data_IF_499290389740
#
_entry.id   IF_499290389740
#
_cell.length_a   1.000
_cell.length_b   1.000
_cell.length_c   1.000
_cell.angle_alpha   90.00
_cell.angle_beta   90.00
_cell.angle_gamma   90.00
#
_symmetry.space_group_name_H-M   'P 1'
#
loop_
_entity.id
_entity.type
_entity.pdbx_description
1 polymer ?
#
# COMPACT_ATOMS: atom_id res chain seq x y z
N UNK A 1 2.91 -20.67 -2.98
CA UNK A 1 4.51 -21.04 -2.19
C UNK A 1 4.51 -19.70 -0.99
N UNK A 2 5.48 -20.37 -0.69
CA UNK A 2 5.43 -19.02 0.89
C UNK A 2 6.17 -17.71 -0.13
N UNK A 3 5.61 -16.40 0.75
CA UNK A 3 6.28 -15.10 -0.36
C UNK A 3 7.60 -14.83 0.07
N UNK A 4 8.20 -15.61 0.64
CA UNK A 4 10.09 -15.28 1.30
C UNK A 4 9.93 -16.48 0.61
N UNK A 5 11.46 -16.82 0.53
CA UNK A 5 12.24 -18.10 0.12
C UNK A 5 14.00 -17.74 0.51
N UNK A 6 14.27 -18.23 1.05
CA UNK A 6 15.62 -18.59 1.36
C UNK A 6 16.73 -19.74 0.72
N UNK A 7 17.88 -18.91 -0.17
CA UNK A 7 18.60 -19.62 -0.95
C UNK A 7 19.49 -21.21 -0.31
N UNK A 8 19.61 -20.82 1.17
CA UNK A 8 20.74 -21.39 1.33
C UNK A 8 19.58 -22.14 3.03
N UNK A 9 19.27 -23.10 2.93
CA UNK A 9 18.81 -23.83 4.11
C UNK A 9 19.84 -24.94 4.91
N UNK A 10 20.62 -24.93 4.10
CA UNK A 10 21.81 -25.75 4.87
C UNK A 10 22.81 -25.34 5.90
N UNK A 11 22.85 -26.11 6.93
CA UNK A 11 23.92 -25.43 8.20
C UNK A 11 23.64 -23.85 8.38
N UNK A 12 22.85 -23.43 10.04
CA UNK A 12 22.79 -22.90 10.97
C UNK A 12 23.88 -21.26 10.23
N UNK A 13 23.61 -21.19 9.10
CA UNK A 13 23.91 -19.94 8.07
C UNK A 13 23.82 -18.30 9.57
N UNK A 14 24.59 -18.17 9.89
CA UNK A 14 24.55 -16.86 10.73
C UNK A 14 24.04 -15.61 9.43
N UNK A 15 22.93 -15.42 9.11
CA UNK A 15 22.40 -14.43 8.26
C UNK A 15 22.90 -13.22 8.30
N UNK A 16 23.93 -12.39 7.28
CA UNK A 16 24.64 -11.75 7.54
C UNK A 16 23.72 -10.42 7.86
N UNK A 17 24.54 -9.43 8.28
CA UNK A 17 23.86 -8.32 8.42
C UNK A 17 23.48 -7.55 7.25
N UNK A 18 23.57 -7.77 6.22
CA UNK A 18 22.92 -7.52 4.68
C UNK A 18 21.77 -7.96 4.35
N UNK A 19 21.79 -9.79 4.71
CA UNK A 19 20.59 -10.26 4.64
C UNK A 19 19.89 -10.10 6.00
N UNK A 20 19.97 -9.88 6.77
CA UNK A 20 18.91 -9.34 7.84
C UNK A 20 18.26 -8.20 7.37
N UNK A 21 19.03 -7.18 7.15
CA UNK A 21 18.11 -5.69 6.45
C UNK A 21 17.48 -6.39 5.56
N UNK A 22 17.50 -6.75 4.53
CA UNK A 22 17.11 -6.98 3.72
C UNK A 22 15.68 -7.82 4.38
N UNK A 23 15.79 -8.74 4.82
CA UNK A 23 14.42 -9.69 5.41
C UNK A 23 13.62 -8.69 6.25
N UNK A 24 14.29 -7.91 6.88
CA UNK A 24 13.27 -7.07 7.41
C UNK A 24 12.63 -6.13 6.61
N UNK A 25 13.20 -5.57 5.96
CA UNK A 25 12.49 -4.55 4.83
C UNK A 25 11.76 -5.40 3.91
N UNK A 26 11.97 -6.50 3.44
CA UNK A 26 10.53 -7.32 2.92
C UNK A 26 9.36 -8.11 3.64
N UNK A 27 9.86 -7.88 5.07
CA UNK A 27 8.62 -8.27 5.76
C UNK A 27 7.66 -7.09 6.12
N UNK A 28 8.30 -6.04 6.15
CA UNK A 28 7.59 -4.51 5.95
C UNK A 28 6.75 -4.70 4.92
N UNK A 29 7.75 -4.85 3.84
CA UNK A 29 6.77 -4.71 2.77
C UNK A 29 5.73 -5.49 2.06
N UNK A 30 5.56 -6.36 3.27
CA UNK A 30 4.47 -7.49 3.04
C UNK A 30 2.84 -6.92 3.46
N UNK A 31 2.96 -5.76 3.94
CA UNK A 31 2.10 -4.59 4.25
C UNK A 31 1.77 -3.69 2.53
N UNK A 32 2.39 -3.55 1.85
CA UNK A 32 2.11 -3.02 0.79
C UNK A 32 0.48 -3.66 0.02
N UNK A 33 0.06 -2.09 -0.39
CA UNK A 33 -1.26 -2.65 -1.07
C UNK A 33 -1.19 -3.82 -2.46
N UNK A 34 -1.90 -4.22 -2.94
CA UNK A 34 -2.00 -5.29 -4.40
C UNK A 34 -3.56 -5.25 -4.51
N UNK A 35 -3.55 -5.55 -5.87
CA UNK A 35 -5.15 -6.03 -6.31
C UNK A 35 -5.77 -6.74 -5.62
N UNK A 36 -6.92 -6.87 -5.41
CA UNK A 36 -7.95 -7.43 -5.05
C UNK A 36 -7.32 -8.25 -3.35
N UNK A 37 -5.92 -7.31 -3.04
CA UNK A 37 -5.01 -7.92 -2.02
C UNK A 37 -4.71 -9.40 -2.21
N UNK A 38 -4.27 -9.85 -3.64
CA UNK A 38 -3.78 -10.93 -4.06
C UNK A 38 -2.09 -11.10 -3.74
N UNK A 39 -1.50 -10.10 -3.11
CA UNK A 39 0.07 -10.15 -2.64
C UNK A 39 0.75 -11.13 -3.64
N UNK A 40 1.01 -10.49 -5.05
CA UNK A 40 1.17 -11.91 -6.34
C UNK A 40 2.70 -11.80 -6.31
N UNK A 41 3.53 -11.60 -5.17
CA UNK A 41 5.22 -11.22 -4.91
C UNK A 41 5.24 -12.27 -4.54
N UNK A 42 6.69 -12.75 -4.92
CA UNK A 42 7.34 -13.67 -4.28
C UNK A 42 9.27 -13.34 -4.30
N UNK A 43 9.40 -12.75 -2.98
CA UNK A 43 10.78 -12.54 -2.90
C UNK A 43 11.50 -14.03 -2.44
N UNK A 44 12.86 -13.61 -3.09
CA UNK A 44 14.00 -14.93 -2.54
C UNK A 44 15.45 -14.05 -2.60
N UNK A 45 15.85 -13.84 -1.26
CA UNK A 45 16.95 -13.55 -0.63
C UNK A 45 17.40 -14.25 -0.45
N UNK A 46 19.51 -14.03 -1.02
CA UNK A 46 20.44 -14.68 -1.34
C UNK A 46 21.43 -14.03 -0.98
N UNK A 47 21.91 -14.29 0.32
CA UNK A 47 22.96 -13.16 0.55
C UNK A 47 23.03 -11.67 1.35
N UNK A 48 23.13 -10.55 0.16
CA UNK A 48 23.12 -9.28 0.53
C UNK A 48 22.22 -8.28 -1.25
N UNK A 49 21.78 -9.99 -1.28
CA UNK A 49 20.29 -9.32 -2.58
C UNK A 49 19.09 -9.76 -2.24
N UNK A 50 18.22 -9.02 -2.33
CA UNK A 50 16.56 -9.43 -2.37
C UNK A 50 16.22 -9.20 -3.42
N UNK A 51 15.73 -10.49 -4.62
CA UNK A 51 14.89 -10.52 -5.82
C UNK A 51 13.42 -10.65 -5.72
N UNK A 52 12.74 -9.23 -6.51
CA UNK A 52 11.15 -9.83 -6.15
C UNK A 52 10.64 -10.42 -7.50
N UNK A 53 9.86 -11.00 -7.36
CA UNK A 53 9.35 -11.88 -8.66
C UNK A 53 7.77 -11.73 -8.70
N UNK A 54 7.19 -11.39 -10.11
CA UNK A 54 5.65 -11.94 -9.74
C UNK A 54 5.44 -13.51 -9.53
N UNK A 55 4.58 -13.60 -8.30
CA UNK A 55 3.75 -14.80 -8.53
C UNK A 55 2.40 -15.02 -9.54
N UNK A 56 2.53 -15.81 -10.61
CA UNK A 56 2.03 -16.13 -11.80
C UNK A 56 0.61 -17.12 -10.94
N UNK A 57 1.18 -17.93 -10.22
CA UNK A 57 -0.08 -19.03 -9.08
C UNK A 57 -0.89 -17.43 -9.38
N UNK A 58 -0.86 -16.15 -8.78
CA UNK A 58 -2.11 -15.51 -7.77
C UNK A 58 -2.24 -14.45 -8.66
N UNK A 59 -2.03 -14.87 -10.68
CA UNK A 59 -2.87 -13.73 -11.17
C UNK A 59 -3.83 -13.73 -11.81
N UNK A 60 -4.67 -13.01 -11.72
CA UNK A 60 -6.13 -12.90 -12.33
C UNK A 60 -6.65 -12.99 -13.79
N UNK A 61 -7.04 -13.98 -13.52
CA UNK A 61 -7.45 -14.84 -15.27
C UNK A 61 -7.95 -13.87 -16.66
N UNK A 62 -9.16 -13.23 -15.51
CA UNK A 62 -10.03 -12.58 -15.77
C UNK A 62 -9.62 -11.37 -15.74
N UNK A 63 -9.78 -10.55 -14.84
CA UNK A 63 -9.73 -9.40 -14.33
C UNK A 63 -8.23 -8.80 -14.80
N UNK A 64 -7.02 -9.47 -14.48
CA UNK A 64 -5.81 -9.23 -15.10
C UNK A 64 -5.47 -10.11 -15.97
N UNK A 65 -5.42 -10.41 -17.02
CA UNK A 65 -5.41 -11.63 -17.89
C UNK A 65 -3.78 -11.11 -18.24
N UNK A 66 -3.33 -9.68 -19.07
CA UNK A 66 -2.16 -9.23 -19.20
C UNK A 66 -0.92 -9.20 -18.39
N UNK A 67 -1.50 -9.47 -16.38
CA UNK A 67 -0.81 -9.18 -15.83
C UNK A 67 -0.19 -7.82 -15.07
N UNK A 68 -0.71 -6.47 -15.84
CA UNK A 68 -0.15 -5.48 -15.74
C UNK A 68 -0.96 -4.60 -14.32
N UNK A 69 -1.66 -4.76 -13.67
CA UNK A 69 -2.17 -5.34 -12.15
C UNK A 69 -1.09 -5.99 -11.48
N UNK A 70 -1.03 -6.96 -11.45
CA UNK A 70 0.20 -7.76 -10.71
C UNK A 70 1.52 -7.17 -10.42
N UNK A 71 1.84 -6.96 -12.10
CA UNK A 71 2.94 -6.09 -11.62
C UNK A 71 3.10 -4.55 -10.94
N UNK A 72 2.12 -4.06 -11.18
CA UNK A 72 1.68 -2.58 -10.42
C UNK A 72 1.81 -2.89 -8.70
N UNK A 73 0.96 -4.08 -8.48
CA UNK A 73 1.09 -4.44 -7.20
C UNK A 73 2.51 -4.76 -6.45
N UNK A 74 3.51 -5.79 -7.32
CA UNK A 74 4.64 -5.47 -7.15
C UNK A 74 5.50 -4.27 -7.23
N UNK A 75 5.17 -3.58 -7.96
CA UNK A 75 5.89 -2.05 -7.56
C UNK A 75 5.53 -1.55 -6.41
N UNK A 76 4.31 -1.99 -5.79
CA UNK A 76 4.05 -1.26 -4.21
C UNK A 76 4.91 -1.78 -3.17
N UNK A 77 5.03 -3.44 -3.62
CA UNK A 77 5.90 -3.93 -2.70
C UNK A 77 7.18 -4.03 -2.66
N UNK A 78 7.94 -3.28 -4.00
CA UNK A 78 9.47 -3.36 -4.09
C UNK A 78 9.73 -1.75 -3.40
N UNK A 79 8.78 -0.82 -4.09
CA UNK A 79 8.81 0.68 -2.94
C UNK A 79 8.78 0.63 -1.49
N UNK A 80 7.84 -0.22 -1.36
CA UNK A 80 7.54 -0.42 0.25
C UNK A 80 8.82 -1.06 0.88
N UNK A 81 9.50 -2.02 0.53
CA UNK A 81 10.69 -2.60 1.07
C UNK A 81 11.94 -1.49 0.93
N UNK A 82 12.29 -0.43 -0.17
CA UNK A 82 13.25 0.43 -0.44
C UNK A 82 12.50 1.74 0.68
N UNK A 83 11.41 2.00 1.07
CA UNK A 83 11.15 2.59 2.04
C UNK A 83 11.80 2.60 3.49
N UNK A 84 11.53 0.66 3.50
CA UNK A 84 11.71 0.10 4.84
C UNK A 84 13.55 0.64 4.89
N UNK A 85 13.74 -0.19 4.04
CA UNK A 85 15.74 0.13 4.15
C UNK A 85 15.84 1.34 4.09
N UNK A 86 15.73 2.57 3.44
CA UNK A 86 15.99 3.71 3.50
C UNK A 86 15.97 4.24 5.28
N UNK A 87 14.62 4.14 5.60
CA UNK A 87 14.43 4.26 7.27
C UNK A 87 14.87 3.20 8.09
N UNK A 88 15.68 2.27 7.91
CA UNK A 88 16.75 1.65 8.80
C UNK A 88 17.96 2.05 8.60
N UNK A 89 18.44 3.35 7.78
CA UNK A 89 19.37 3.52 7.20
C UNK A 89 20.40 2.82 6.31
N UNK A 90 19.77 2.27 5.58
CA UNK A 90 20.30 0.87 4.69
C UNK A 90 20.20 1.58 2.87
N UNK A 91 21.21 1.59 2.70
CA UNK A 91 21.40 2.34 0.79
C UNK A 91 20.90 0.78 0.33
N UNK A 92 20.37 1.32 -0.83
CA UNK A 92 19.80 0.36 -1.83
C UNK A 92 20.16 0.36 -3.30
N UNK A 93 20.53 -0.73 -4.01
CA UNK A 93 20.43 -0.54 -5.44
C UNK A 93 19.59 -1.29 -5.66
N UNK A 94 18.38 -0.73 -6.93
CA UNK A 94 17.78 -1.25 -7.22
C UNK A 94 18.50 -1.70 -8.96
N UNK A 95 18.42 -3.05 -9.43
CA UNK A 95 18.10 -3.30 -10.41
C UNK A 95 16.80 -3.90 -11.31
N UNK A 96 16.25 -3.26 -12.14
CA UNK A 96 14.72 -3.31 -12.48
C UNK A 96 14.90 -4.17 -14.00
N UNK A 97 13.54 -5.09 -14.16
CA UNK A 97 13.84 -6.16 -15.34
C UNK A 97 15.41 -6.21 -15.98
N UNK A 98 16.17 -7.54 -14.83
CA UNK A 98 17.44 -7.65 -15.26
C UNK A 98 17.50 -8.74 -15.90
N UNK A 99 18.27 -8.61 -16.90
CA UNK A 99 18.22 -9.59 -18.20
C UNK A 99 18.67 -10.92 -17.76
N UNK A 100 17.71 -11.95 -18.52
CA UNK A 100 18.01 -13.23 -17.81
C UNK A 100 16.48 -14.02 -18.49
N UNK A 101 16.83 -15.28 -18.21
CA UNK A 101 15.61 -16.18 -18.82
C UNK A 101 14.16 -15.95 -17.98
N UNK A 102 14.04 -15.47 -17.32
CA UNK A 102 13.17 -15.51 -16.10
C UNK A 102 12.41 -14.43 -16.06
N UNK A 103 11.29 -14.24 -17.31
CA UNK A 103 10.22 -12.89 -17.27
C UNK A 103 9.68 -12.85 -16.07
N UNK A 104 9.50 -13.63 -14.65
CA UNK A 104 8.64 -13.20 -13.86
C UNK A 104 9.57 -12.06 -12.62
N UNK A 105 11.47 -12.12 -13.09
CA UNK A 105 12.02 -11.57 -12.14
C UNK A 105 12.09 -9.89 -12.30
N UNK A 106 11.11 -9.50 -11.58
CA UNK A 106 10.76 -8.05 -11.84
C UNK A 106 11.90 -6.85 -11.48
N UNK A 107 12.98 -7.26 -10.27
CA UNK A 107 13.51 -6.45 -10.18
C UNK A 107 14.76 -7.52 -8.58
N UNK A 108 16.26 -6.84 -8.35
CA UNK A 108 16.86 -6.64 -7.62
C UNK A 108 17.05 -5.84 -6.47
N UNK A 109 17.25 -6.11 -5.55
CA UNK A 109 17.75 -4.93 -4.49
C UNK A 109 18.99 -5.70 -3.85
N UNK A 110 19.86 -4.55 -3.95
CA UNK A 110 21.52 -4.97 -3.29
C UNK A 110 21.45 -4.22 -2.12
N UNK A 111 21.98 -4.58 -1.00
CA UNK A 111 22.51 -3.47 0.48
C UNK A 111 23.38 -3.24 -0.40
N UNK A 112 23.26 -1.85 -0.25
CA UNK A 112 24.41 -1.48 -0.99
C UNK A 112 25.38 -0.27 0.11
N UNK A 113 25.33 -0.34 1.62
CA UNK A 113 26.03 0.54 2.07
C UNK A 113 24.47 0.74 3.41
N UNK A 114 25.01 2.20 4.06
CA UNK A 114 24.60 2.79 4.70
C UNK A 114 23.82 4.48 4.05
N UNK A 115 23.14 4.60 4.50
CA UNK A 115 22.17 6.16 4.34
C UNK A 115 21.37 6.93 5.30
N UNK A 116 22.07 8.51 5.40
CA UNK A 116 21.63 8.97 6.51
C UNK A 116 19.74 8.98 6.39
N UNK A 117 19.35 8.63 7.73
CA UNK A 117 17.68 8.35 7.87
C UNK A 117 17.33 10.03 8.39
N UNK A 118 16.65 10.17 6.84
CA UNK A 118 16.16 11.40 6.71
C UNK A 118 14.43 11.43 7.48
N UNK A 119 14.44 12.39 8.03
CA UNK A 119 13.37 12.82 8.69
C UNK A 119 11.86 12.25 7.49
N UNK A 120 12.03 12.43 6.49
CA UNK A 120 10.77 11.74 5.29
C UNK A 120 10.88 10.55 5.20
N UNK A 121 12.30 9.60 5.15
CA UNK A 121 11.86 7.74 5.03
C UNK A 121 11.12 7.56 6.33
N UNK A 122 11.46 8.59 7.95
CA UNK A 122 11.08 8.09 8.90
C UNK A 122 9.34 8.12 8.86
N UNK A 123 9.08 9.09 8.50
CA UNK A 123 7.64 9.53 8.07
C UNK A 123 6.58 8.53 7.15
N UNK A 124 7.26 8.41 5.70
CA UNK A 124 6.62 7.22 5.23
C UNK A 124 6.73 6.10 5.95
N UNK A 125 7.85 5.22 6.77
CA UNK A 125 7.74 4.23 7.38
C UNK A 125 6.84 3.81 8.75
N UNK A 126 6.41 5.30 9.23
CA UNK A 126 5.54 5.69 9.86
C UNK A 126 3.70 5.28 9.56
N UNK A 127 4.16 5.69 7.65
CA UNK A 127 2.77 5.80 7.37
C UNK A 127 2.73 4.21 6.97
N UNK A 128 3.41 3.37 6.60
CA UNK A 128 3.28 2.25 6.08
C UNK A 128 2.58 1.25 7.25
N UNK A 129 2.78 1.71 8.43
CA UNK A 129 2.26 0.92 9.67
C UNK A 129 0.41 1.16 9.43
N UNK A 130 0.20 2.26 9.26
CA UNK A 130 -1.60 3.03 9.68
C UNK A 130 -1.85 2.75 8.02
N UNK A 131 -1.30 2.81 7.07
CA UNK A 131 -2.50 2.98 5.51
C UNK A 131 -3.38 1.44 5.37
N UNK A 132 -4.61 2.14 4.77
CA UNK A 132 -5.27 1.14 4.68
C UNK A 132 -5.74 1.97 3.19
N UNK A 133 -6.57 1.44 2.72
CA UNK A 133 -7.67 1.22 1.47
C UNK A 133 -8.97 2.03 2.32
N UNK A 134 -9.36 3.02 2.33
CA UNK A 134 -10.81 3.81 2.96
C UNK A 134 -11.53 3.86 1.70
N UNK A 135 -12.40 2.88 1.45
CA UNK A 135 -13.60 2.91 0.23
C UNK A 135 -14.91 3.83 1.28
N UNK A 136 -15.14 3.67 2.57
CA UNK A 136 -16.00 4.22 2.97
C UNK A 136 -16.26 5.84 2.68
N UNK A 137 -17.22 6.49 2.95
CA UNK A 137 -17.79 8.04 2.49
C UNK A 137 -16.60 8.67 3.10
N UNK A 138 -15.77 9.49 2.40
CA UNK A 138 -15.14 11.14 2.92
C UNK A 138 -15.83 12.12 3.35
N UNK A 139 -15.27 12.95 4.42
CA UNK A 139 -15.60 13.55 5.07
C UNK A 139 -16.16 14.91 4.24
N UNK A 140 -17.28 15.63 4.80
CA UNK A 140 -17.62 16.75 3.53
C UNK A 140 -16.90 18.44 4.29
N UNK A 141 -15.04 18.17 2.96
CA UNK A 141 -14.12 18.97 3.59
C UNK A 141 -13.37 18.32 2.58
N UNK A 142 -12.91 19.75 2.26
CA UNK A 142 -11.97 19.78 0.85
C UNK A 142 -10.59 19.43 1.41
N UNK A 143 -9.98 18.69 0.50
CA UNK A 143 -8.62 18.16 0.36
C UNK A 143 -7.95 19.51 -0.17
N UNK A 144 -6.66 19.66 0.60
CA UNK A 144 -5.95 21.21 0.50
C UNK A 144 -4.90 21.01 -0.54
N UNK A 145 -4.82 21.56 -1.27
CA UNK A 145 -4.36 22.00 -2.96
C UNK A 145 -3.05 21.61 -2.47
N UNK A 146 -2.33 22.31 -1.28
CA UNK A 146 -0.53 21.58 -0.93
C UNK A 146 -0.54 20.21 -0.59
N UNK A 147 -1.39 19.78 -0.36
CA UNK A 147 -1.49 18.07 0.06
C UNK A 147 -0.93 17.68 -1.67
N UNK A 148 -2.45 18.23 -2.56
CA UNK A 148 -2.91 17.61 -3.74
C UNK A 148 -1.30 17.47 -4.42
N UNK A 149 -0.26 18.33 -4.00
CA UNK A 149 0.82 18.41 -4.64
C UNK A 149 2.26 17.77 -3.86
N UNK A 150 1.66 17.44 -2.84
CA UNK A 150 2.91 16.46 -2.23
C UNK A 150 2.83 15.13 -2.91
N UNK A 151 1.41 14.86 -3.44
CA UNK A 151 0.88 13.76 -3.67
C UNK A 151 2.05 13.34 -5.14
N UNK A 152 1.11 14.65 -5.99
CA UNK A 152 1.95 14.63 -7.49
C UNK A 152 3.04 14.63 -7.41
N UNK A 153 3.98 15.56 -6.19
CA UNK A 153 5.58 15.10 -6.02
C UNK A 153 6.46 13.86 -5.41
N UNK A 154 5.74 13.13 -4.72
CA UNK A 154 5.45 11.77 -4.55
C UNK A 154 5.78 10.80 -6.13
N UNK A 155 4.60 11.17 -6.94
CA UNK A 155 4.50 10.52 -8.23
C UNK A 155 5.77 10.91 -9.03
N UNK A 156 5.87 11.77 -9.14
CA UNK A 156 6.84 12.64 -10.10
C UNK A 156 8.42 11.65 -9.78
N UNK A 157 8.60 11.84 -8.21
CA UNK A 157 10.23 11.12 -7.74
C UNK A 157 10.08 9.81 -7.86
N UNK A 158 8.71 9.13 -7.98
CA UNK A 158 8.74 7.57 -8.47
C UNK A 158 8.92 7.32 -9.97
N UNK A 159 8.70 8.07 -10.77
CA UNK A 159 9.03 8.00 -11.86
C UNK A 159 7.45 7.98 -12.48
N UNK A 160 6.31 8.35 -12.26
CA UNK A 160 4.98 8.10 -12.73
C UNK A 160 4.33 10.12 -12.74
N UNK A 161 3.94 10.22 -13.44
CA UNK A 161 2.54 11.15 -13.07
C UNK A 161 1.77 11.56 -12.52
N UNK A 162 0.63 12.09 -11.57
CA UNK A 162 -0.30 12.25 -11.08
C UNK A 162 -0.95 13.52 -11.53
N UNK A 163 -2.25 12.69 -12.02
CA UNK A 163 -3.10 13.69 -12.79
C UNK A 163 -3.89 13.90 -11.98
N UNK A 164 -4.23 15.22 -11.20
CA UNK A 164 -5.48 15.66 -10.34
C UNK A 164 -6.34 15.96 -11.61
N UNK A 165 -7.99 15.09 -11.50
CA UNK A 165 -8.73 15.41 -12.41
C UNK A 165 -9.76 16.67 -11.50
N UNK A 166 -9.34 17.10 -12.85
CA UNK A 166 -10.79 18.93 -12.63
C UNK A 166 -12.09 18.41 -12.56
N UNK A 167 -12.71 19.54 -11.54
CA UNK A 167 -14.09 19.46 -11.80
C UNK A 167 -15.01 19.07 -12.96
N UNK A 168 -14.36 19.96 -14.05
CA UNK A 168 -14.89 19.53 -15.37
C UNK A 168 -14.71 18.47 -16.28
N UNK A 169 -13.92 17.33 -16.52
CA UNK A 169 -13.74 16.53 -16.54
C UNK A 169 -14.00 15.58 -15.39
N UNK A 170 -14.34 15.52 -14.40
CA UNK A 170 -14.95 14.37 -13.14
C UNK A 170 -16.25 13.65 -14.28
N UNK A 171 -17.08 14.40 -15.18
CA UNK A 171 -17.87 13.39 -15.90
C UNK A 171 -16.99 12.38 -16.79
N UNK A 172 -16.14 12.44 -17.66
CA UNK A 172 -15.20 11.50 -18.11
C UNK A 172 -14.56 10.36 -17.08
N UNK A 173 -14.87 10.42 -16.00
CA UNK A 173 -14.19 9.45 -14.86
C UNK A 173 -15.85 9.16 -14.50
N UNK A 174 -16.65 9.36 -14.19
CA UNK A 174 -17.92 9.12 -14.08
C UNK A 174 -18.54 8.04 -15.27
N UNK A 175 -18.38 8.30 -16.63
CA UNK A 175 -18.55 7.58 -17.59
C UNK A 175 -17.50 6.32 -17.79
N UNK A 176 -16.55 6.57 -17.74
CA UNK A 176 -15.63 5.74 -17.63
C UNK A 176 -15.97 4.39 -16.24
N UNK A 177 -15.65 4.65 -15.64
CA UNK A 177 -16.23 3.60 -14.62
C UNK A 177 -17.75 3.12 -14.55
N UNK A 178 -19.35 3.99 -15.25
CA UNK A 178 -20.19 3.25 -15.63
C UNK A 178 -20.27 2.34 -16.71
N UNK A 179 -19.31 2.52 -17.46
CA UNK A 179 -19.04 2.05 -18.79
C UNK A 179 -18.48 0.57 -18.13
N UNK A 180 -17.07 0.68 -17.13
CA UNK A 180 -16.37 -0.45 -16.35
C UNK A 180 -17.31 -1.45 -16.17
N UNK A 181 -18.56 -0.77 -14.89
CA UNK A 181 -19.04 -1.64 -13.95
C UNK A 181 -20.41 -2.02 -15.06
N UNK A 182 -20.17 -1.55 -15.86
CA UNK A 182 -21.49 -2.58 -17.00
C UNK A 182 -20.76 -3.91 -17.65
N UNK A 183 -19.86 -3.71 -18.41
CA UNK A 183 -19.47 -4.98 -18.71
C UNK A 183 -18.75 -5.94 -17.77
N UNK A 184 -18.10 -5.55 -16.62
CA UNK A 184 -17.78 -6.46 -15.54
C UNK A 184 -18.84 -6.95 -14.37
N UNK A 185 -20.17 -6.03 -14.61
CA UNK A 185 -21.13 -7.12 -14.26
C UNK A 185 -22.02 -7.95 -15.62
N UNK A 186 -22.04 -7.66 -16.48
CA UNK A 186 -22.42 -8.32 -17.40
C UNK A 186 -21.63 -9.75 -17.34
N UNK A 187 -20.18 -9.64 -17.22
CA UNK A 187 -19.16 -10.79 -17.69
C UNK A 187 -18.97 -11.77 -16.07
N UNK A 188 -19.60 -13.03 -16.32
CA UNK A 188 -20.38 -14.21 -15.26
C UNK A 188 -18.78 -14.80 -14.60
N UNK A 189 -17.76 -14.49 -15.76
CA UNK A 189 -16.21 -15.04 -15.23
C UNK A 189 -15.66 -13.94 -14.21
N UNK A 190 -15.79 -12.53 -14.83
CA UNK A 190 -15.12 -11.60 -14.01
C UNK A 190 -15.86 -11.69 -12.48
N UNK A 191 -17.15 -12.24 -12.38
CA UNK A 191 -17.86 -11.63 -11.15
C UNK A 191 -17.44 -13.00 -10.54
N UNK A 192 -17.29 -14.46 -10.84
CA UNK A 192 -16.99 -15.29 -10.53
C UNK A 192 -15.53 -15.49 -9.62
N UNK A 193 -14.26 -14.43 -10.42
CA UNK A 193 -13.33 -14.27 -9.80
C UNK A 193 -13.20 -13.44 -8.91
N UNK A 194 -13.85 -12.64 -9.04
CA UNK A 194 -13.94 -11.73 -8.13
C UNK A 194 -14.99 -11.82 -6.45
N UNK A 195 -16.02 -12.51 -6.62
CA UNK A 195 -16.34 -13.27 -5.72
C UNK A 195 -15.28 -14.34 -4.80
N UNK A 196 -14.47 -15.08 -5.67
CA UNK A 196 -13.38 -15.54 -5.03
C UNK A 196 -12.09 -15.17 -4.19
N UNK A 197 -12.19 -13.58 -4.44
CA UNK A 197 -10.91 -12.76 -3.20
C UNK A 197 -12.02 -12.02 -2.56
N UNK A 198 -13.26 -12.09 -2.04
CA UNK A 198 -13.81 -11.34 -1.02
C UNK A 198 -14.19 -12.50 -0.04
N UNK A 199 -13.83 -12.78 0.78
CA UNK A 199 -13.44 -13.57 1.69
C UNK A 199 -13.49 -12.88 3.38
N UNK A 200 -13.31 -13.25 4.34
CA UNK A 200 -13.55 -13.30 5.59
C UNK A 200 -11.92 -13.59 6.28
N UNK A 201 -11.29 -13.29 7.18
CA UNK A 201 -10.11 -14.06 8.33
C UNK A 201 -9.09 -14.51 7.63
N UNK A 202 -9.00 -14.46 5.75
CA UNK A 202 -7.58 -14.76 5.23
C UNK A 202 -6.73 -13.57 5.67
N UNK A 203 -5.56 -13.75 5.02
CA UNK A 203 -4.28 -13.43 4.80
C UNK A 203 -4.32 -12.39 3.53
N UNK A 204 -4.63 -13.15 2.57
CA UNK A 204 -5.75 -12.57 1.37
C UNK A 204 -6.46 -12.34 1.22
N UNK A 205 -6.53 -11.40 -0.01
CA UNK A 205 -8.21 -11.28 -0.37
C UNK A 205 -8.58 -9.86 0.59
N UNK A 206 -10.22 -9.76 0.19
CA UNK A 206 -10.71 -8.39 0.51
C UNK A 206 -12.00 -8.71 1.53
N UNK A 207 -12.03 -8.34 2.81
CA UNK A 207 -12.92 -8.46 3.45
C UNK A 207 -13.88 -8.17 3.54
N UNK A 208 -14.84 -8.91 3.13
CA UNK A 208 -16.46 -8.11 2.89
C UNK A 208 -16.83 -6.98 4.13
N UNK A 209 -16.29 -6.89 5.17
CA UNK A 209 -16.14 -5.66 6.08
C UNK A 209 -15.49 -4.18 5.61
N UNK A 210 -14.94 -4.60 4.52
CA UNK A 210 -14.24 -3.16 3.85
C UNK A 210 -14.66 -3.28 2.60
N UNK A 211 -15.39 -4.28 2.54
CA UNK A 211 -16.02 -4.13 0.68
C UNK A 211 -17.67 -3.07 1.04
N UNK A 212 -18.21 -3.32 1.82
CA UNK A 212 -19.30 -2.95 1.69
C UNK A 212 -19.60 -1.95 1.88
N UNK A 213 -18.84 -0.38 1.64
CA UNK A 213 -19.08 0.81 2.04
C UNK A 213 -19.85 1.12 0.69
N UNK A 214 -21.15 1.41 1.28
CA UNK A 214 -22.56 1.69 0.44
C UNK A 214 -22.51 3.05 0.09
N UNK A 215 -22.73 3.36 -0.17
CA UNK A 215 -24.35 5.25 -0.45
C UNK A 215 -23.93 5.77 -1.99
N UNK A 216 -24.60 6.72 -2.64
CA UNK A 216 -24.68 7.45 -3.74
C UNK A 216 -23.74 8.40 -3.62
N UNK A 217 -22.41 8.15 -4.77
CA UNK A 217 -21.68 9.05 -4.78
C UNK A 217 -20.77 9.27 -6.69
N UNK A 218 -20.52 10.50 -6.65
CA UNK A 218 -20.01 10.83 -7.83
C UNK A 218 -19.69 9.89 -8.98
N UNK A 219 -18.36 9.01 -8.71
CA UNK A 219 -17.95 8.24 -9.17
C UNK A 219 -18.37 6.95 -8.65
N UNK A 220 -18.83 5.92 -9.43
CA UNK A 220 -18.98 4.48 -8.68
C UNK A 220 -17.78 3.94 -8.43
N UNK A 221 -18.04 2.98 -7.25
CA UNK A 221 -16.60 2.07 -7.12
C UNK A 221 -17.38 0.85 -6.99
N UNK A 222 -16.25 -0.49 -7.34
CA UNK A 222 -16.21 -1.61 -7.60
C UNK A 222 -16.89 -2.31 -6.57
N UNK A 223 -18.12 -2.77 -7.27
CA UNK A 223 -19.49 -3.72 -6.39
C UNK A 223 -18.67 -4.70 -5.98
N UNK A 224 -17.97 -4.93 -4.56
CA UNK A 224 -17.49 -6.56 -4.23
C UNK A 224 -18.00 -7.22 -4.08
N UNK A 225 -19.48 -6.67 -3.65
CA UNK A 225 -20.62 -7.74 -3.29
C UNK A 225 -21.35 -8.62 -3.92
N UNK A 226 -21.54 -7.63 -5.28
CA UNK A 226 -22.83 -7.99 -6.51
C UNK A 226 -24.26 -7.10 -5.85
N UNK A 227 -24.24 -6.81 -4.53
CA UNK A 227 -25.26 -6.01 -4.00
C UNK A 227 -25.99 -4.52 -4.10
N UNK A 228 -24.88 -3.98 -4.69
CA UNK A 228 -24.61 -2.31 -4.93
C UNK A 228 -25.32 -2.10 -6.11
N UNK A 229 -25.59 -2.95 -6.97
CA UNK A 229 -26.19 -2.87 -8.69
C UNK A 229 -27.44 -1.35 -8.47
N UNK A 230 -27.24 -0.29 -9.07
CA UNK A 230 -27.97 0.85 -9.31
C UNK A 230 -27.55 2.17 -8.62
N UNK A 231 -26.46 2.23 -7.33
CA UNK A 231 -26.52 3.40 -6.71
C UNK A 231 -25.57 4.56 -7.19
N UNK A 232 -25.56 4.34 -9.27
CA UNK A 232 -25.33 6.00 -9.78
C UNK A 232 -26.77 7.16 -9.30
N UNK A 233 -25.63 7.87 -8.12
CA UNK A 233 -26.66 9.18 -8.05
C UNK A 233 -26.38 10.67 -8.70
N UNK A 234 -26.41 11.00 -10.01
CA UNK A 234 -25.57 12.00 -10.39
C UNK A 234 -27.17 12.57 -10.13
N UNK A 235 -28.14 12.62 -9.38
CA UNK A 235 -29.29 13.48 -9.27
C UNK A 235 -30.26 12.99 -8.66
N UNK A 236 -30.33 12.26 -7.68
CA UNK A 236 -30.95 12.24 -6.46
C UNK A 236 -30.40 13.22 -5.33
N UNK A 237 -31.44 14.18 -5.40
CA UNK A 237 -31.79 14.96 -3.76
C UNK A 237 -31.17 14.83 -2.49
N UNK A 238 -30.89 14.04 -2.26
CA UNK A 238 -30.32 13.54 -0.92
C UNK A 238 -28.55 13.70 -0.86
N UNK A 239 -28.00 13.37 0.50
CA UNK A 239 -26.34 13.26 0.96
C UNK A 239 -25.54 12.69 0.21
N UNK A 240 -25.20 13.01 -1.05
CA UNK A 240 -24.20 12.96 -1.93
C UNK A 240 -22.82 12.64 -1.36
N UNK A 241 -22.59 10.87 -1.15
CA UNK A 241 -21.19 11.01 -0.50
C UNK A 241 -19.83 11.35 -1.22
N UNK A 242 -18.91 11.95 -0.69
CA UNK A 242 -17.59 11.98 -1.36
C UNK A 242 -17.49 13.38 -2.63
N UNK A 243 -18.88 14.29 -1.60
CA UNK A 243 -19.02 15.61 -3.12
C UNK A 243 -17.61 16.25 -2.96
N UNK A 244 -16.39 16.19 -1.67
CA UNK A 244 -14.93 17.04 -1.78
C UNK A 244 -14.16 15.89 -1.81
N UNK A 245 -14.27 14.45 -2.30
CA UNK A 245 -13.41 14.07 -2.61
C UNK A 245 -12.62 14.28 -4.17
N UNK A 246 -11.26 14.35 -4.26
CA UNK A 246 -10.35 14.20 -5.41
C UNK A 246 -10.21 12.65 -6.29
N UNK A 247 -10.28 13.00 -7.20
CA UNK A 247 -9.82 11.69 -7.96
C UNK A 247 -8.75 12.16 -9.18
N UNK A 248 -7.67 11.40 -9.17
CA UNK A 248 -6.35 11.35 -9.81
C UNK A 248 -5.95 10.09 -10.99
N UNK A 249 -5.77 10.71 -11.66
CA UNK A 249 -5.29 9.39 -12.51
C UNK A 249 -3.25 9.26 -12.58
N UNK A 250 -3.16 8.33 -11.57
CA UNK A 250 -1.81 7.70 -12.07
C UNK A 250 -1.36 7.16 -13.86
N UNK A 251 -0.40 8.47 -13.84
CA UNK A 251 0.03 8.00 -14.78
C UNK A 251 1.67 7.87 -15.42
N UNK A 252 1.62 6.74 -16.48
CA UNK A 252 3.17 6.73 -16.83
C UNK A 252 3.60 6.65 -18.86
N UNK A 253 4.77 6.88 -18.80
CA UNK A 253 4.97 7.24 -20.32
C UNK A 253 4.70 6.12 -21.13
N UNK A 254 5.25 4.95 -20.86
CA UNK A 254 5.04 4.17 -21.43
C UNK A 254 3.86 3.48 -20.86
N UNK A 255 3.46 1.79 -21.22
CA UNK A 255 2.38 0.63 -20.97
C UNK A 255 3.67 -0.58 -20.83
N UNK A 256 4.47 -0.89 -20.63
CA UNK A 256 5.40 -2.17 -20.68
C UNK A 256 5.67 -2.32 -19.35
N UNK A 257 6.10 -3.77 -19.15
CA UNK A 257 6.40 -4.25 -17.37
C UNK A 257 7.17 -3.18 -16.38
N UNK A 258 8.25 -2.41 -17.13
CA UNK A 258 9.06 -1.41 -16.47
C UNK A 258 7.95 0.14 -16.29
N UNK A 259 6.92 0.21 -16.72
CA UNK A 259 5.80 1.41 -16.71
C UNK A 259 5.40 0.78 -15.77
N UNK A 260 4.81 -0.71 -15.56
CA UNK A 260 3.67 -0.58 -14.62
C UNK A 260 4.05 -1.18 -13.65
N UNK A 261 5.69 -1.32 -13.51
CA UNK A 261 6.65 -1.45 -12.19
C UNK A 261 6.85 -0.09 -11.43
N UNK A 262 6.99 0.83 -12.24
CA UNK A 262 7.12 2.12 -11.98
C UNK A 262 5.65 2.28 -11.17
N UNK A 263 4.51 2.27 -11.97
CA UNK A 263 3.10 2.64 -11.36
C UNK A 263 2.93 2.33 -10.38
N UNK A 264 3.63 0.80 -10.09
CA UNK A 264 3.23 0.14 -8.45
C UNK A 264 4.54 1.28 -7.76
N UNK A 265 5.27 1.49 -7.74
CA UNK A 265 6.21 2.06 -6.89
C UNK A 265 5.87 3.75 -6.86
N UNK A 266 5.04 4.02 -6.98
CA UNK A 266 4.77 5.13 -7.46
C UNK A 266 3.28 5.67 -7.01
N UNK A 267 2.63 4.63 -7.07
CA UNK A 267 1.19 4.27 -6.57
C UNK A 267 1.61 4.16 -5.03
N UNK A 268 2.28 3.56 -4.25
CA UNK A 268 2.75 3.49 -3.32
C UNK A 268 3.78 4.83 -2.50
N UNK A 269 4.26 5.46 -3.19
CA UNK A 269 4.84 6.66 -2.84
C UNK A 269 3.56 7.85 -2.63
N UNK A 270 2.44 7.23 -3.59
CA UNK A 270 1.31 8.72 -3.45
C UNK A 270 0.33 8.11 -2.06
N UNK A 271 0.28 6.87 -2.17
CA UNK A 271 -0.77 6.33 -1.29
C UNK A 271 -0.34 6.76 0.47
N UNK A 272 1.58 6.47 0.29
CA UNK A 272 2.01 6.78 1.93
C UNK A 272 2.11 8.59 2.02
N UNK A 273 2.45 8.79 1.08
CA UNK A 273 2.13 10.71 0.92
C UNK A 273 0.90 11.15 1.23
N UNK A 274 -0.01 10.25 0.95
CA UNK A 274 -1.57 10.43 1.66
C UNK A 274 -1.84 10.67 3.08
N UNK A 275 -1.24 9.46 3.63
CA UNK A 275 -1.70 9.06 4.38
C UNK A 275 -0.74 9.95 5.97
N UNK A 276 0.36 10.51 5.26
CA UNK A 276 1.20 11.40 5.93
C UNK A 276 0.99 12.99 5.74
N UNK A 277 -0.18 13.31 5.12
CA UNK A 277 -1.15 14.14 5.12
C UNK A 277 -2.10 14.21 5.86
N UNK A 278 -2.16 13.33 6.26
CA UNK A 278 -3.84 13.18 7.27
C UNK A 278 -4.85 12.47 6.43
N UNK A 279 -4.94 12.38 5.26
CA UNK A 279 -5.61 12.02 3.88
C UNK A 279 -6.30 10.22 3.81
N UNK A 280 -7.37 9.76 4.03
CA UNK A 280 -7.67 9.00 3.06
C UNK A 280 -7.71 8.53 1.44
N UNK A 281 -6.73 7.25 1.08
CA UNK A 281 -7.20 6.89 0.06
C UNK A 281 -7.16 5.23 -0.31
N UNK A 282 -8.35 5.47 -2.25
CA UNK A 282 -8.75 4.62 -2.24
C UNK A 282 -7.94 4.22 -4.21
N UNK A 283 -7.19 3.49 -4.22
CA UNK A 283 -7.12 3.10 -5.60
C UNK A 283 -8.57 2.05 -6.03
N UNK A 284 -8.65 2.60 -7.22
CA UNK A 284 -9.84 2.12 -8.10
C UNK A 284 -9.00 1.73 -9.35
N UNK A 285 -9.26 -0.20 -9.63
CA UNK A 285 -8.36 -0.24 -10.89
C UNK A 285 -9.57 -1.38 -11.80
N UNK A 286 -10.87 -1.20 -11.29
CA UNK A 286 -12.09 -1.40 -11.83
C UNK A 286 -11.80 -0.38 -13.49
N UNK A 287 -11.55 0.98 -13.28
CA UNK A 287 -11.53 2.33 -14.26
C UNK A 287 -10.04 1.67 -15.55
N UNK A 288 -9.53 0.63 -14.98
CA UNK A 288 -8.51 0.66 -16.16
C UNK A 288 -8.38 -0.85 -16.23
N UNK A 289 -8.85 -1.80 -15.80
CA UNK A 289 -9.32 -3.19 -16.19
C UNK A 289 -9.51 -3.26 -17.29
N UNK A 290 -10.65 -2.84 -17.55
CA UNK A 290 -11.62 -2.32 -19.08
C UNK A 290 -11.04 -1.85 -20.06
N UNK A 291 -10.70 -2.39 -21.03
CA UNK A 291 -9.58 -1.40 -22.03
C UNK A 291 -10.41 -0.18 -22.91
N UNK A 292 -12.07 -0.45 -23.15
CA UNK A 292 -12.80 0.65 -23.53
C UNK A 292 -12.78 1.80 -22.42
N UNK A 293 -12.78 1.39 -21.26
CA UNK A 293 -12.99 2.60 -20.20
C UNK A 293 -11.20 3.03 -20.20
N UNK A 294 -10.35 2.36 -19.79
CA UNK A 294 -9.36 2.66 -19.84
C UNK A 294 -8.19 3.82 -20.95
N UNK A 295 -9.16 3.38 -21.94
CA UNK A 295 -8.99 4.06 -23.35
C UNK A 295 -9.87 6.18 -23.15
N UNK A 296 -11.02 5.67 -22.28
CA UNK A 296 -11.59 6.84 -21.88
C UNK A 296 -11.01 7.78 -21.24
N UNK A 297 -10.14 7.47 -20.17
CA UNK A 297 -9.47 8.13 -19.45
C UNK A 297 -8.88 8.77 -20.37
N UNK A 298 -7.63 7.69 -21.03
CA UNK A 298 -6.80 8.03 -21.88
C UNK A 298 -6.92 9.43 -23.11
N UNK A 299 -8.02 9.07 -23.42
CA UNK A 299 -8.78 10.51 -24.34
C UNK A 299 -9.25 11.59 -23.26
N UNK A 300 -9.54 11.52 -22.18
CA UNK A 300 -9.28 12.76 -21.00
C UNK A 300 -7.92 13.22 -20.42
N UNK A 301 -7.54 12.74 -20.84
CA UNK A 301 -5.65 13.03 -20.52
C UNK A 301 -4.98 13.55 -21.92
N UNK A 302 -5.69 13.84 -23.01
CA UNK A 302 -4.89 14.58 -24.04
C UNK A 302 -4.35 13.20 -24.97
N UNK A 303 -4.71 12.22 -24.50
CA UNK A 303 -3.77 10.96 -25.42
C UNK A 303 -2.32 10.93 -24.76
N UNK A 304 -1.83 12.22 -23.56
CA UNK A 304 -0.47 11.86 -22.87
C UNK A 304 -0.61 10.82 -21.96
N UNK A 305 0.61 9.84 -22.12
CA UNK A 305 0.80 8.24 -21.05
C UNK A 305 -0.41 7.74 -21.60
N UNK A 306 -0.55 6.89 -20.38
CA UNK A 306 -0.64 5.43 -20.01
C UNK A 306 -1.49 5.16 -18.53
N UNK A 307 -2.94 5.86 -18.42
CA UNK A 307 -3.82 5.85 -17.33
C UNK A 307 -3.21 4.14 -16.71
N UNK A 308 -2.60 4.57 -15.13
CA UNK A 308 -2.00 3.13 -14.51
C UNK A 308 -3.14 2.71 -13.66
N UNK A 309 -3.51 3.63 -12.85
CA UNK A 309 -4.46 3.52 -11.56
C UNK A 309 -5.28 4.89 -11.57
N UNK A 310 -6.57 4.64 -11.18
CA UNK A 310 -7.30 5.74 -10.36
C UNK A 310 -7.48 5.69 -9.22
N UNK A 311 -7.39 6.67 -8.25
CA UNK A 311 -7.13 7.29 -6.93
C UNK A 311 -7.94 8.09 -6.54
N UNK A 312 -8.79 7.44 -5.16
CA UNK A 312 -9.47 8.25 -4.95
C UNK A 312 -9.22 8.85 -3.65
N UNK A 313 -9.38 10.29 -3.25
CA UNK A 313 -8.27 10.93 -2.43
C UNK A 313 -9.51 11.32 -1.53
N UNK A 314 -9.45 11.34 -0.13
CA UNK A 314 -10.03 12.48 0.78
C UNK A 314 -9.92 13.01 2.02
N UNK A 315 -10.21 13.40 2.85
CA UNK A 315 -10.28 13.64 4.55
C UNK A 315 -11.12 12.60 4.85
N UNK A 316 -10.80 11.48 5.88
CA UNK A 316 -11.45 10.26 6.48
C UNK A 316 -12.80 11.08 7.10
N UNK A 317 -13.86 10.12 7.25
CA UNK A 317 -14.83 10.85 7.88
C UNK A 317 -14.11 10.43 9.43
N UNK A 318 -15.25 11.31 10.36
CA UNK A 318 -15.26 10.98 11.72
C UNK A 318 -15.12 9.47 11.99
N UNK A 319 -14.79 8.75 12.85
CA UNK A 319 -15.79 7.54 12.94
C UNK A 319 -17.12 7.86 14.12
N UNK A 320 -17.90 7.60 13.60
CA UNK A 320 -19.11 7.60 14.25
C UNK A 320 -18.99 6.68 15.90
N UNK A 321 -19.40 7.64 16.35
CA UNK A 321 -19.30 7.50 18.22
C UNK A 321 -19.80 5.99 18.53
N UNK A 322 -19.62 4.70 18.25
CA UNK A 322 -19.91 3.37 18.58
C UNK A 322 -18.33 2.60 18.40
N UNK A 323 -17.58 3.35 18.95
CA UNK A 323 -16.01 2.05 19.54
C UNK A 323 -15.77 2.62 20.70
N UNK A 324 -15.15 2.41 22.00
CA UNK A 324 -14.94 2.48 22.85
C UNK A 324 -13.86 3.94 23.07
N UNK A 325 -14.43 5.16 23.98
CA UNK A 325 -13.99 6.61 23.86
C UNK A 325 -12.21 6.21 24.04
N UNK A 326 -11.43 7.11 23.11
CA UNK A 326 -10.29 7.45 23.46
C UNK A 326 -10.48 8.84 24.06
N UNK A 327 -9.93 8.94 25.57
CA UNK A 327 -9.55 9.87 26.60
C UNK A 327 -9.07 10.97 26.02
N UNK A 328 -9.29 11.91 26.07
CA UNK A 328 -8.90 13.89 25.64
C UNK A 328 -7.36 13.90 26.18
N UNK A 329 -6.25 13.94 25.06
CA UNK A 329 -5.29 14.40 25.79
C UNK A 329 -3.98 14.29 24.95
N UNK A 330 -3.81 15.23 23.70
CA UNK A 330 -2.89 14.93 22.87
C UNK A 330 -2.90 16.22 21.59
N UNK A 331 -4.54 17.21 21.64
CA UNK A 331 -4.36 18.31 21.04
C UNK A 331 -3.81 19.74 21.73
N UNK A 332 -3.04 19.99 23.13
CA UNK A 332 -2.85 20.76 23.75
C UNK A 332 -0.94 21.11 24.00
N UNK A 333 -0.66 19.76 23.51
CA UNK A 333 0.77 19.87 23.51
C UNK A 333 1.18 20.40 22.15
N UNK A 334 0.17 20.66 21.23
CA UNK A 334 1.41 21.12 19.92
C UNK A 334 1.27 22.64 19.84
N UNK A 335 0.03 22.95 20.59
CA UNK A 335 0.36 24.73 20.90
C UNK A 335 1.54 25.41 21.64
N UNK A 336 1.95 24.44 22.61
CA UNK A 336 3.06 25.22 23.73
C UNK A 336 3.98 25.24 22.70
N UNK A 337 4.66 24.43 21.60
CA UNK A 337 5.98 24.08 21.31
C UNK A 337 5.87 25.37 20.05
N UNK A 338 4.73 25.87 19.70
CA UNK A 338 5.04 26.51 18.66
C UNK A 338 4.89 28.21 19.05
N UNK A 339 5.10 28.23 20.58
CA UNK A 339 4.73 29.28 21.08
C UNK A 339 6.47 29.90 21.64
N UNK A 340 7.60 28.45 22.11
CA UNK A 340 8.45 28.83 22.90
C UNK A 340 10.02 29.46 22.15
N UNK A 341 10.16 29.23 20.54
CA UNK A 341 10.51 29.76 19.37
C UNK A 341 10.99 30.95 19.33
N UNK A 342 10.15 32.09 19.88
CA UNK A 342 9.87 33.89 19.83
C UNK A 342 10.46 34.42 21.00
N UNK A 343 11.15 33.37 22.25
CA UNK A 343 11.43 34.52 23.22
C UNK A 343 12.73 33.83 24.00
N UNK A 344 13.41 33.79 22.89
CA UNK A 344 15.12 34.13 23.39
C UNK A 344 16.24 35.26 22.88
N UNK A 345 15.89 36.61 24.14
CA UNK A 345 16.73 37.53 23.92
C UNK A 345 16.52 38.01 25.07
N UNK A 346 16.84 37.68 26.26
CA UNK A 346 17.16 38.47 27.27
C UNK A 346 17.41 38.05 28.92
N UNK A 347 18.29 37.60 29.38
CA UNK A 347 18.49 37.10 30.76
C UNK A 347 18.06 38.32 31.95
N UNK A 348 18.88 38.13 32.70
CA UNK A 348 18.25 36.98 34.34
C UNK A 348 17.35 38.20 35.35
N UNK A 349 16.56 37.35 36.17
CA UNK A 349 17.04 37.71 37.52
C UNK A 349 16.47 36.38 38.60
N UNK A 350 17.24 36.06 39.36
CA UNK A 350 16.66 35.24 40.97
C UNK A 350 15.24 35.46 41.45
N UNK A 351 14.32 34.90 42.12
CA UNK A 351 13.86 34.61 43.64
C UNK A 351 13.77 32.82 43.45
N UNK A 352 13.72 32.92 45.29
CA UNK A 352 13.51 31.34 45.41
C UNK A 352 11.99 30.40 45.91
N UNK A 353 12.34 29.91 45.70
CA UNK A 353 11.17 28.92 46.57
C UNK A 353 10.02 28.79 47.16
N UNK A 354 9.57 27.70 48.04
CA UNK A 354 9.22 26.12 48.32
C UNK A 354 8.24 25.59 47.77
N UNK A 355 8.55 24.13 47.27
CA UNK A 355 7.23 22.79 48.17
C UNK A 355 6.00 22.94 47.88
N UNK A 356 5.53 21.87 47.31
CA UNK A 356 4.55 20.50 47.56
C UNK A 356 4.43 19.52 46.85
N UNK A 357 3.55 18.47 47.52
CA UNK A 357 3.72 17.05 47.25
C UNK A 357 2.91 16.38 46.62
N UNK A 358 2.58 15.39 45.90
CA UNK A 358 1.78 13.86 45.78
C UNK A 358 0.45 13.95 45.10
N UNK A 359 -0.32 12.59 44.73
CA UNK A 359 0.63 11.28 44.85
C UNK A 359 0.35 10.63 43.56
N UNK A 360 0.82 8.97 43.64
CA UNK A 360 1.04 8.18 42.61
C UNK A 360 0.02 7.32 42.27
N UNK A 361 -0.25 7.04 40.94
CA UNK A 361 -1.03 6.66 40.34
C UNK A 361 -0.60 5.52 39.16
N UNK A 362 -1.02 4.30 39.50
CA UNK A 362 -0.69 3.15 38.75
C UNK A 362 -0.14 3.02 37.62
N UNK A 363 0.51 1.62 37.08
CA UNK A 363 1.53 1.39 35.62
C UNK A 363 0.23 0.71 34.87
N UNK A 364 -0.05 1.11 34.12
CA UNK A 364 -0.69 -0.16 33.00
C UNK A 364 0.49 -1.16 32.09
N UNK A 365 -0.52 -2.22 32.52
CA UNK A 365 0.55 -3.64 31.77
C UNK A 365 0.68 -3.27 30.54
N UNK A 366 1.63 -3.97 29.97
CA UNK A 366 2.15 -3.80 28.71
C UNK A 366 1.23 -5.11 27.93
N UNK A 367 0.06 -4.81 27.16
CA UNK A 367 -0.66 -5.76 25.93
C UNK A 367 1.10 -5.92 25.13
N UNK A 368 1.63 -6.76 24.69
CA UNK A 368 2.46 -7.23 23.76
C UNK A 368 1.97 -7.69 22.42
N UNK A 369 2.22 -7.00 21.42
CA UNK A 369 1.55 -7.18 19.91
C UNK A 369 1.82 -9.15 19.76
N UNK A 370 0.98 -9.69 19.57
CA UNK A 370 1.19 -10.91 18.77
C UNK A 370 1.88 -10.99 17.05
N UNK A 371 3.39 -11.60 17.19
CA UNK A 371 3.98 -11.97 15.80
C UNK A 371 3.26 -12.98 15.46
N UNK A 372 3.26 -12.65 13.76
CA UNK A 372 2.89 -14.10 13.51
C UNK A 372 3.70 -14.75 13.10
N UNK A 373 3.25 -15.94 13.85
CA UNK A 373 3.31 -17.53 13.62
C UNK A 373 4.40 -18.02 12.14
N UNK A 374 6.04 -17.70 12.67
CA UNK A 374 6.34 -18.74 11.84
C UNK A 374 6.60 -20.04 12.17
N UNK A 375 5.72 -20.96 11.80
CA UNK A 375 5.98 -22.68 12.00
C UNK A 375 7.48 -23.22 11.45
N UNK A 376 8.40 -23.81 12.44
CA UNK A 376 9.74 -24.34 11.84
C UNK A 376 8.93 -25.41 12.54
N UNK A 377 8.74 -26.48 11.75
CA UNK A 377 8.73 -28.08 11.94
C UNK A 377 10.00 -28.53 12.63
N UNK A 378 9.89 -28.89 13.57
CA UNK A 378 11.15 -30.35 14.09
C UNK A 378 11.16 -31.50 13.90
N UNK A 379 11.05 -32.59 12.65
CA UNK A 379 11.29 -33.91 12.86
C UNK A 379 12.66 -34.55 12.91
N UNK A 380 12.43 -35.26 14.62
CA UNK A 380 13.92 -36.15 15.04
C UNK A 380 14.32 -36.88 13.71
N UNK A 381 15.35 -37.07 13.10
CA UNK A 381 16.12 -37.71 12.80
C UNK A 381 16.49 -39.45 13.37
N UNK A 382 16.29 -40.62 13.55
CA UNK A 382 16.82 -41.35 14.27
C UNK A 382 18.08 -42.18 13.56
N UNK A 383 19.16 -42.57 13.90
CA UNK A 383 19.98 -42.98 13.14
C UNK A 383 19.82 -44.52 12.57
N UNK A 384 19.50 -44.97 11.69
CA UNK A 384 19.96 -45.70 10.36
C UNK A 384 21.38 -46.29 10.47
N UNK A 385 22.04 -47.00 11.19
CA UNK A 385 23.60 -47.55 10.75
C UNK A 385 23.63 -48.33 9.82
N UNK A 386 24.80 -47.74 9.20
CA UNK A 386 25.50 -48.60 8.47
C UNK A 386 25.77 -50.07 8.21
N UNK A 387 25.18 -51.12 7.16
CA UNK A 387 26.19 -52.43 7.19
C UNK A 387 26.42 -52.65 5.83
N UNK A 388 27.49 -52.63 5.13
CA UNK A 388 28.02 -53.11 3.78
C UNK A 388 27.41 -55.16 3.71
N UNK A 389 27.85 -55.32 2.53
CA UNK A 389 28.47 -56.47 2.24
C UNK A 389 27.18 -57.45 1.17
N UNK A 390 28.07 -57.73 0.33
CA UNK A 390 27.52 -59.24 -0.54
C UNK A 390 26.48 -59.08 -1.84
N UNK A 391 26.76 -58.87 -2.87
CA UNK A 391 26.50 -60.18 -4.07
C UNK A 391 26.00 -61.83 -3.55
N UNK A 392 24.93 -62.01 -4.15
CA UNK A 392 25.33 -62.68 -6.00
C UNK A 392 24.37 -62.67 -6.70
N UNK A 393 24.21 -63.09 -7.76
CA UNK A 393 24.99 -64.16 -8.62
C UNK A 393 25.06 -63.24 -9.99
#
# INVERSE_FOLDING_TARGET
MAAIQYTDRGTAVRVSPAGRALTEAVLAALGAPSILNTQPWHWRIDGDIAQLRADRTRQLATIDPDGRLLTVSCGTALHHARVALAADGVAAEVTYLPEGDDPDLLATVRHAGTVDRSAESQRLRRAMSIRRTDRRPFADQDVPEAALDRLRAAAIAAGADLHVVRPQDLVDVVVAAGHAAEVEREDPAYRAELAAWVRDGAEDGVPPATAAAGGPRPVPIRDFTGTTAGQVSIYAGGDIADRHARYAVLVTEGDLARDWLAAGEALSAVLLAAVGAGLGASPMSDLVEVAPARAMLRRMLGEIGHPAMVVRIGVPGRQGADGPAEAPGQAEVAAEAAGAEAEEATGPAEVTGPAAAGPVGAAPVPVTPRRPSVSVVDLVAEPVDGGGDELPR
#
